data_IF_779933047961
#
_entry.id   IF_779933047961
#
_cell.length_a   1.000
_cell.length_b   1.000
_cell.length_c   1.000
_cell.angle_alpha   90.00
_cell.angle_beta   90.00
_cell.angle_gamma   90.00
#
_symmetry.space_group_name_H-M   'P 1'
#
loop_
_entity.id
_entity.type
_entity.pdbx_description
1 polymer ?
#
# COMPACT_ATOMS: atom_id res chain seq x y z
N UNK A 1 -81.74 11.80 16.99
CA UNK A 1 -80.86 12.96 16.53
C UNK A 1 -80.29 13.82 17.52
N UNK A 2 -80.40 14.03 18.70
CA UNK A 2 -79.22 14.49 19.62
C UNK A 2 -78.28 13.38 19.96
N UNK A 3 -78.33 12.04 19.87
CA UNK A 3 -77.13 11.61 20.25
C UNK A 3 -76.37 11.53 18.82
N UNK A 4 -77.08 11.57 18.40
CA UNK A 4 -76.02 11.36 16.82
C UNK A 4 -74.98 12.86 16.93
N UNK A 5 -75.57 13.79 16.90
CA UNK A 5 -74.83 15.18 16.91
C UNK A 5 -73.92 14.89 18.17
N UNK A 6 -74.42 13.95 19.55
CA UNK A 6 -73.10 13.93 20.26
C UNK A 6 -71.97 13.15 20.23
N UNK A 7 -72.43 11.84 19.13
CA UNK A 7 -71.15 11.33 18.97
C UNK A 7 -70.44 12.05 17.88
N UNK A 8 -71.20 12.43 16.59
CA UNK A 8 -70.05 13.73 15.65
C UNK A 8 -69.46 14.35 16.70
N UNK A 9 -70.08 15.25 17.37
CA UNK A 9 -69.12 16.27 18.27
C UNK A 9 -68.02 15.43 18.85
N UNK A 10 -68.15 14.06 19.60
CA UNK A 10 -67.11 13.49 19.76
C UNK A 10 -65.69 12.83 19.28
N UNK A 11 -66.31 12.88 17.78
CA UNK A 11 -65.44 12.62 16.81
C UNK A 11 -64.73 13.36 16.52
N UNK A 12 -65.23 14.69 16.45
CA UNK A 12 -64.53 16.13 16.24
C UNK A 12 -63.68 16.63 16.89
N UNK A 13 -63.92 15.73 18.40
CA UNK A 13 -63.11 16.23 19.33
C UNK A 13 -61.85 15.64 18.98
N UNK A 14 -61.97 13.98 19.19
CA UNK A 14 -61.08 13.10 18.89
C UNK A 14 -59.93 13.05 17.68
N UNK A 15 -60.97 13.72 16.81
CA UNK A 15 -60.12 13.81 15.36
C UNK A 15 -58.35 15.02 15.70
N UNK A 16 -59.08 16.03 16.62
CA UNK A 16 -58.28 17.53 16.79
C UNK A 16 -57.39 17.10 17.92
N UNK A 17 -57.87 15.86 19.01
CA UNK A 17 -57.11 15.62 19.83
C UNK A 17 -56.12 14.77 18.89
N UNK A 18 -56.13 13.61 17.94
CA UNK A 18 -55.17 13.04 17.29
C UNK A 18 -54.08 13.92 16.17
N UNK A 19 -54.79 15.22 16.12
CA UNK A 19 -54.03 15.94 14.74
C UNK A 19 -53.16 16.98 15.92
N UNK A 20 -53.43 16.58 16.94
CA UNK A 20 -52.54 17.82 17.83
C UNK A 20 -51.18 16.86 18.65
N UNK A 21 -51.64 15.38 18.53
CA UNK A 21 -50.61 14.61 18.90
C UNK A 21 -49.44 14.44 17.63
N UNK A 22 -50.05 13.97 16.72
CA UNK A 22 -49.52 13.54 15.68
C UNK A 22 -48.36 13.95 15.36
N UNK A 23 -48.06 15.34 15.64
CA UNK A 23 -46.64 15.84 15.26
C UNK A 23 -45.58 15.69 16.60
N UNK A 24 -46.25 15.60 17.45
CA UNK A 24 -45.27 15.18 18.76
C UNK A 24 -45.07 14.11 18.96
N UNK A 25 -45.86 12.74 18.26
CA UNK A 25 -45.55 10.90 18.20
C UNK A 25 -44.06 11.57 17.33
N UNK A 26 -44.76 11.86 15.75
CA UNK A 26 -43.60 11.87 14.91
C UNK A 26 -42.73 12.28 15.45
N UNK A 27 -42.40 13.25 16.08
CA UNK A 27 -40.96 14.01 16.50
C UNK A 27 -40.42 13.31 17.55
N UNK A 28 -41.05 12.25 18.14
CA UNK A 28 -40.49 11.45 19.24
C UNK A 28 -40.05 10.24 18.50
N UNK A 29 -40.76 9.99 17.45
CA UNK A 29 -40.38 8.73 16.84
C UNK A 29 -38.86 8.79 16.08
N UNK A 30 -38.93 10.05 15.49
CA UNK A 30 -38.09 10.37 14.94
C UNK A 30 -36.59 10.48 15.44
N UNK A 31 -36.44 10.80 17.07
CA UNK A 31 -35.91 10.94 17.86
C UNK A 31 -35.15 9.85 18.26
N UNK A 32 -35.84 8.98 18.85
CA UNK A 32 -35.99 7.51 18.93
C UNK A 32 -34.66 7.25 17.90
N UNK A 33 -35.25 6.85 16.27
CA UNK A 33 -34.69 6.36 15.59
C UNK A 33 -33.27 7.02 14.96
N UNK A 34 -33.45 8.33 15.44
CA UNK A 34 -32.19 9.21 15.22
C UNK A 34 -31.08 8.90 16.16
N UNK A 35 -31.15 8.13 17.74
CA UNK A 35 -30.74 8.23 18.97
C UNK A 35 -30.44 6.74 18.63
N UNK A 36 -31.50 5.44 17.88
CA UNK A 36 -30.45 4.40 17.33
C UNK A 36 -29.86 4.62 16.34
N UNK A 37 -29.73 5.61 15.42
CA UNK A 37 -29.10 5.55 14.34
C UNK A 37 -27.15 6.15 14.63
N UNK A 38 -27.98 7.01 15.45
CA UNK A 38 -26.15 7.38 16.01
C UNK A 38 -25.25 6.45 17.23
N UNK A 39 -26.29 5.49 17.70
CA UNK A 39 -25.48 4.35 18.45
C UNK A 39 -25.03 3.43 17.88
N UNK A 40 -26.06 3.08 15.98
CA UNK A 40 -25.25 2.52 15.03
C UNK A 40 -23.68 2.47 14.61
N UNK A 41 -24.00 4.06 14.63
CA UNK A 41 -22.49 4.62 13.85
C UNK A 41 -21.82 4.45 14.94
N UNK A 42 -21.81 4.58 16.14
CA UNK A 42 -20.86 4.47 17.23
C UNK A 42 -20.58 3.14 17.51
N UNK A 43 -21.52 2.29 17.35
CA UNK A 43 -20.75 0.83 17.66
C UNK A 43 -19.99 0.65 16.41
N UNK A 44 -20.55 0.66 14.97
CA UNK A 44 -19.72 0.48 13.70
C UNK A 44 -18.17 0.98 13.85
N UNK A 45 -18.03 2.42 14.63
CA UNK A 45 -17.04 3.15 14.86
C UNK A 45 -15.67 2.46 15.59
N UNK A 46 -16.42 1.84 16.81
CA UNK A 46 -15.90 0.94 17.72
C UNK A 46 -15.54 0.06 17.20
N UNK A 47 -16.01 -0.86 16.14
CA UNK A 47 -15.64 -2.34 15.49
C UNK A 47 -14.73 -1.97 14.42
N UNK A 48 -13.94 -0.74 13.81
CA UNK A 48 -13.40 -0.10 13.05
C UNK A 48 -11.95 -0.06 13.65
N UNK A 49 -12.17 0.89 14.65
CA UNK A 49 -11.15 0.91 15.81
C UNK A 49 -10.42 -0.27 16.51
N UNK A 50 -11.39 -1.22 16.89
CA UNK A 50 -10.82 -2.42 17.22
C UNK A 50 -10.12 -3.80 16.16
N UNK A 51 -10.84 -3.79 15.33
CA UNK A 51 -10.59 -4.43 14.11
C UNK A 51 -8.66 -3.89 13.61
N UNK A 52 -8.91 -2.40 13.66
CA UNK A 52 -7.89 -2.06 13.56
C UNK A 52 -6.30 -2.27 14.23
N UNK A 53 -6.66 -2.09 15.49
CA UNK A 53 -6.21 -2.42 16.49
C UNK A 53 -5.64 -3.86 16.51
N UNK A 54 -6.52 -4.50 16.37
CA UNK A 54 -6.22 -6.20 16.61
C UNK A 54 -5.10 -6.38 15.20
N UNK A 55 -5.50 -5.90 14.05
CA UNK A 55 -4.78 -6.03 12.86
C UNK A 55 -3.54 -5.29 12.94
N UNK A 56 -2.98 -4.61 13.21
CA UNK A 56 -1.75 -3.90 14.20
C UNK A 56 -1.23 -4.60 15.11
N UNK A 57 -1.73 -5.25 15.74
CA UNK A 57 -1.07 -5.80 16.84
C UNK A 57 -0.78 -7.73 16.60
N UNK A 58 -1.29 -7.95 15.41
CA UNK A 58 -1.14 -9.04 14.64
C UNK A 58 0.55 -9.44 14.91
N UNK A 59 0.63 -10.76 15.53
CA UNK A 59 1.96 -11.60 15.85
C UNK A 59 2.78 -11.40 14.55
N UNK A 60 2.15 -11.95 13.45
CA UNK A 60 3.00 -11.56 12.47
C UNK A 60 3.47 -10.47 11.78
N UNK A 61 2.66 -9.41 12.07
CA UNK A 61 3.19 -8.11 12.31
C UNK A 61 4.41 -7.35 12.50
N UNK A 62 4.07 -8.02 13.53
CA UNK A 62 5.50 -7.62 14.91
C UNK A 62 6.83 -8.66 14.89
N UNK A 63 6.40 -9.79 14.51
CA UNK A 63 7.50 -10.26 13.94
C UNK A 63 8.52 -10.18 12.54
N UNK A 64 7.79 -9.85 11.58
CA UNK A 64 7.98 -9.34 10.45
C UNK A 64 8.89 -8.35 10.94
N UNK A 65 8.43 -7.58 11.64
CA UNK A 65 9.39 -5.88 11.89
C UNK A 65 10.66 -6.52 12.69
N UNK A 66 10.53 -7.09 13.90
CA UNK A 66 11.30 -7.45 14.40
C UNK A 66 12.55 -8.15 13.78
N UNK A 67 12.40 -9.38 13.26
CA UNK A 67 13.19 -9.83 12.29
C UNK A 67 13.61 -8.81 10.91
N UNK A 68 13.00 -7.88 10.71
CA UNK A 68 13.77 -7.09 9.51
C UNK A 68 14.75 -6.53 10.01
N UNK A 69 14.73 -5.30 11.64
CA UNK A 69 15.50 -5.25 12.52
C UNK A 69 16.70 -5.80 12.47
N UNK A 70 16.17 -7.26 13.19
CA UNK A 70 17.51 -8.04 13.53
C UNK A 70 18.68 -8.28 12.22
N UNK A 71 17.80 -8.07 10.93
CA UNK A 71 18.62 -8.58 10.11
C UNK A 71 19.72 -6.95 9.44
N UNK A 72 18.61 -6.68 9.90
CA UNK A 72 19.59 -5.20 9.63
C UNK A 72 20.69 -4.65 10.70
N UNK A 73 20.59 -4.92 11.89
CA UNK A 73 21.37 -4.96 12.80
C UNK A 73 23.13 -6.26 12.68
N UNK A 74 22.46 -7.19 11.98
CA UNK A 74 23.22 -8.30 11.60
C UNK A 74 24.40 -7.46 10.24
N UNK A 75 23.67 -7.90 9.38
CA UNK A 75 24.25 -6.92 8.13
C UNK A 75 25.04 -5.40 8.53
N UNK A 76 25.04 -4.99 8.83
CA UNK A 76 25.05 -3.66 9.74
C UNK A 76 26.15 -3.82 10.31
N UNK A 77 26.63 -4.66 11.16
CA UNK A 77 27.48 -5.34 11.73
C UNK A 77 28.56 -6.04 10.95
N UNK A 78 27.97 -6.83 9.57
CA UNK A 78 28.87 -7.82 8.70
C UNK A 78 29.65 -6.78 7.72
N UNK A 79 28.74 -5.84 8.01
CA UNK A 79 29.48 -4.05 6.59
C UNK A 79 30.76 -3.58 7.60
N UNK A 80 30.24 -3.23 8.91
CA UNK A 80 31.31 -2.78 9.40
C UNK A 80 32.51 -3.81 9.46
N UNK A 81 32.69 -5.13 9.84
CA UNK A 81 33.58 -6.00 10.43
C UNK A 81 34.48 -6.10 8.81
N UNK A 82 33.80 -5.83 7.47
CA UNK A 82 34.16 -6.16 6.22
C UNK A 82 35.16 -5.55 5.82
N UNK A 83 34.95 -3.81 6.65
CA UNK A 83 35.31 -2.66 5.70
C UNK A 83 36.63 -2.81 5.19
N UNK A 84 36.50 -2.06 3.74
CA UNK A 84 37.30 -2.38 2.85
C UNK A 84 39.32 -2.15 2.52
N UNK A 85 38.95 -1.22 4.06
CA UNK A 85 40.89 -0.43 3.84
C UNK A 85 41.55 -2.19 4.30
N UNK A 86 41.03 -2.95 4.30
CA UNK A 86 42.41 -4.46 4.61
C UNK A 86 42.23 -5.37 3.56
N UNK A 87 41.31 -5.70 2.81
CA UNK A 87 41.48 -6.35 2.28
C UNK A 87 42.67 -5.62 0.63
N UNK A 88 43.94 -6.04 1.10
CA UNK A 88 44.71 -6.60 0.18
C UNK A 88 45.45 -7.43 -0.71
N UNK A 89 44.68 -8.72 -0.37
CA UNK A 89 45.45 -9.81 -0.68
C UNK A 89 44.20 -10.65 -1.53
N UNK A 90 45.00 -10.80 -3.00
CA UNK A 90 44.18 -11.83 -4.29
C UNK A 90 42.95 -10.88 -4.76
N UNK A 91 43.45 -11.22 -6.33
CA UNK A 91 42.45 -10.95 -7.27
C UNK A 91 40.99 -11.97 -6.88
N UNK A 92 41.08 -13.33 -6.61
CA UNK A 92 39.89 -14.05 -6.36
C UNK A 92 39.31 -13.63 -5.19
N UNK A 93 39.77 -12.72 -4.22
CA UNK A 93 39.12 -12.48 -2.94
C UNK A 93 38.67 -10.94 -3.11
N UNK A 94 38.74 -10.24 -4.31
CA UNK A 94 38.04 -9.04 -4.74
C UNK A 94 37.09 -9.58 -5.54
N UNK A 95 37.17 -10.34 -6.41
CA UNK A 95 35.83 -10.33 -7.17
C UNK A 95 34.67 -11.64 -6.10
N UNK A 96 34.96 -12.55 -5.15
CA UNK A 96 34.44 -12.49 -4.07
C UNK A 96 33.48 -12.00 -3.47
N UNK A 97 34.03 -10.93 -2.74
CA UNK A 97 33.33 -9.75 -2.38
C UNK A 97 32.69 -8.97 -3.38
N UNK A 98 32.92 -9.00 -4.49
CA UNK A 98 32.14 -8.21 -5.44
C UNK A 98 30.95 -8.88 -5.89
N UNK A 99 30.67 -10.19 -5.72
CA UNK A 99 29.69 -11.50 -5.76
C UNK A 99 28.71 -11.23 -4.36
N UNK A 100 29.39 -11.10 -3.59
CA UNK A 100 28.75 -11.02 -2.16
C UNK A 100 28.31 -9.96 -1.90
N UNK A 101 28.91 -8.61 -2.40
CA UNK A 101 27.78 -7.21 -2.42
C UNK A 101 27.11 -7.43 -3.33
N UNK A 102 27.02 -7.71 -4.75
CA UNK A 102 25.92 -7.88 -5.69
C UNK A 102 24.34 -9.03 -4.64
N UNK A 103 24.99 -9.89 -4.29
CA UNK A 103 23.66 -10.35 -3.43
C UNK A 103 23.42 -9.93 -1.99
N UNK A 104 23.93 -9.26 -1.60
CA UNK A 104 23.48 -8.03 -0.63
C UNK A 104 22.38 -7.29 -0.84
N UNK A 105 23.01 -6.70 -2.11
CA UNK A 105 22.38 -5.59 -3.14
C UNK A 105 20.87 -6.13 -3.20
N UNK A 106 21.00 -7.09 -4.12
CA UNK A 106 19.44 -7.89 -4.41
C UNK A 106 18.77 -8.39 -2.74
N UNK A 107 19.05 -8.71 -1.43
CA UNK A 107 18.50 -9.00 -0.29
C UNK A 107 17.92 -7.51 0.13
N UNK A 108 18.83 -6.41 0.24
CA UNK A 108 18.46 -5.40 0.38
C UNK A 108 17.01 -4.54 -0.71
N UNK A 109 17.24 -4.84 -1.80
CA UNK A 109 15.83 -4.61 -2.66
C UNK A 109 14.46 -5.24 -1.90
N UNK A 110 14.78 -6.48 -1.56
CA UNK A 110 14.14 -7.77 -1.09
C UNK A 110 13.43 -7.13 0.54
N UNK A 111 14.20 -7.19 0.98
CA UNK A 111 14.05 -6.04 2.43
C UNK A 111 13.24 -4.74 2.44
N UNK A 112 13.75 -4.08 1.28
CA UNK A 112 13.02 -2.78 0.89
C UNK A 112 11.22 -3.01 0.24
N UNK A 113 11.21 -3.93 -0.19
CA UNK A 113 9.63 -4.21 -0.78
C UNK A 113 9.46 -4.90 0.25
N UNK A 114 9.36 -5.47 1.34
CA UNK A 114 8.75 -5.77 2.97
C UNK A 114 8.43 -4.46 3.36
N UNK A 115 9.69 -3.84 4.15
CA UNK A 115 9.17 -2.68 4.35
C UNK A 115 8.16 -1.43 4.24
N UNK A 116 8.19 -1.41 2.41
CA UNK A 116 7.15 -0.74 1.95
C UNK A 116 5.97 -1.32 2.06
N UNK A 117 5.39 -2.59 2.31
CA UNK A 117 4.20 -3.29 2.48
C UNK A 117 4.13 -2.98 3.58
N UNK A 118 4.62 -3.74 4.74
CA UNK A 118 4.53 -3.10 6.68
C UNK A 118 3.91 -1.59 6.54
N UNK A 119 4.76 -0.65 6.35
CA UNK A 119 4.45 0.76 6.05
C UNK A 119 3.03 1.22 5.48
N UNK A 120 2.65 0.41 4.46
CA UNK A 120 1.62 0.93 3.35
C UNK A 120 0.36 -0.03 4.36
N UNK A 121 0.46 -1.22 4.69
CA UNK A 121 -0.66 -1.94 6.12
C UNK A 121 -0.18 -1.09 7.20
N UNK A 122 0.68 -0.18 7.89
CA UNK A 122 0.80 0.14 9.29
C UNK A 122 -0.37 2.10 8.86
N UNK A 123 0.27 2.49 7.66
CA UNK A 123 -0.70 3.72 6.94
C UNK A 123 -2.14 3.04 7.06
N UNK A 124 -2.38 2.01 6.24
CA UNK A 124 -3.97 2.00 5.99
C UNK A 124 -4.90 1.21 7.38
N UNK A 125 -4.02 1.00 8.22
CA UNK A 125 -4.79 0.56 9.25
C UNK A 125 -4.51 1.17 10.54
N UNK A 126 -3.98 2.32 10.53
CA UNK A 126 -3.43 3.44 11.59
C UNK A 126 -5.07 3.89 12.72
N UNK A 127 -5.08 3.89 13.60
CA UNK A 127 -6.32 4.36 14.45
C UNK A 127 -6.01 5.69 14.83
N UNK A 128 -7.14 6.57 14.75
CA UNK A 128 -6.91 7.81 15.19
C UNK A 128 -6.17 8.46 16.23
N UNK A 129 -6.86 7.76 17.51
CA UNK A 129 -7.34 8.22 18.71
C UNK A 129 -5.83 7.15 19.98
N UNK A 130 -5.69 6.42 19.43
CA UNK A 130 -4.42 5.73 20.80
C UNK A 130 -2.94 6.11 20.22
N UNK A 131 -2.55 7.03 21.00
CA UNK A 131 -0.97 7.78 20.25
C UNK A 131 0.19 6.67 20.98
N UNK A 132 0.15 6.30 22.16
CA UNK A 132 1.16 5.35 22.56
C UNK A 132 1.68 4.17 22.31
N UNK A 133 0.82 3.00 21.59
CA UNK A 133 1.34 2.37 20.89
C UNK A 133 1.70 2.11 19.66
N UNK A 134 1.40 3.14 19.04
CA UNK A 134 1.26 3.69 17.67
C UNK A 134 2.94 4.21 17.30
N UNK A 135 3.08 4.98 18.45
CA UNK A 135 4.13 5.93 18.41
C UNK A 135 5.56 4.66 18.12
N UNK A 136 5.40 3.80 19.10
CA UNK A 136 6.70 2.40 19.06
C UNK A 136 6.54 2.16 17.68
N UNK A 137 5.63 1.85 16.77
CA UNK A 137 5.79 0.98 15.66
C UNK A 137 6.06 2.07 14.85
N UNK A 138 5.35 3.42 15.07
CA UNK A 138 5.86 4.46 13.60
C UNK A 138 7.75 4.66 14.13
N UNK A 139 8.21 4.61 15.39
CA UNK A 139 9.43 4.94 15.35
C UNK A 139 10.30 3.47 14.93
N UNK A 140 10.06 2.85 15.41
CA UNK A 140 10.98 1.77 14.91
C UNK A 140 10.43 0.92 12.99
N UNK A 141 9.37 1.57 12.62
CA UNK A 141 9.20 1.61 10.87
C UNK A 141 10.38 3.18 10.11
N UNK A 142 10.60 3.97 11.35
CA UNK A 142 11.13 4.73 10.71
C UNK A 142 12.35 4.69 10.98
N UNK A 143 13.17 4.09 11.82
CA UNK A 143 14.23 4.05 12.04
C UNK A 143 14.61 2.58 11.15
N UNK A 144 14.02 1.61 10.81
CA UNK A 144 14.08 0.65 9.60
C UNK A 144 13.95 1.59 7.92
N UNK A 145 13.68 2.60 8.13
CA UNK A 145 13.53 3.27 6.18
C UNK A 145 14.77 4.09 6.67
N UNK A 146 15.09 4.20 7.52
CA UNK A 146 16.50 5.78 7.68
C UNK A 146 18.01 4.06 7.84
N UNK A 147 17.87 3.64 8.38
CA UNK A 147 18.72 2.15 8.16
C UNK A 147 19.09 1.45 6.90
N UNK A 148 18.04 1.08 6.27
CA UNK A 148 18.08 0.37 4.78
C UNK A 148 18.31 1.97 4.12
N UNK A 149 18.13 2.96 3.56
CA UNK A 149 18.72 4.30 3.02
C UNK A 149 19.86 4.19 3.59
N UNK A 150 20.76 4.04 4.09
CA UNK A 150 21.93 4.07 4.98
C UNK A 150 23.28 2.95 4.29
N UNK A 151 22.69 1.90 4.83
CA UNK A 151 23.24 0.92 4.07
C UNK A 151 23.00 0.31 2.70
N UNK A 152 22.05 1.26 1.67
CA UNK A 152 22.54 0.93 0.62
C UNK A 152 22.93 2.12 0.41
N UNK A 153 23.34 3.12 0.39
CA UNK A 153 24.26 3.84 0.26
C UNK A 153 25.69 3.21 0.46
N UNK A 154 26.02 2.57 1.40
CA UNK A 154 26.98 2.22 1.82
C UNK A 154 27.20 1.33 0.64
N UNK A 155 26.43 -0.29 0.93
CA UNK A 155 26.88 -1.24 -0.35
C UNK A 155 27.14 -0.76 -1.68
N UNK A 156 26.53 0.65 -2.21
CA UNK A 156 26.27 1.45 -3.46
C UNK A 156 28.13 2.11 -3.62
N UNK A 157 28.13 2.80 -2.27
CA UNK A 157 29.82 3.19 -2.41
C UNK A 157 31.08 2.26 -2.36
N UNK A 158 30.40 1.09 -1.48
CA UNK A 158 31.53 0.18 -1.85
C UNK A 158 32.04 -0.85 -2.89
N UNK A 159 30.57 -0.61 -3.54
CA UNK A 159 31.04 -2.07 -4.87
C UNK A 159 31.40 -0.49 -5.86
N UNK A 160 31.06 0.43 -6.01
CA UNK A 160 32.07 1.86 -6.61
C UNK A 160 33.05 1.30 -5.98
N UNK A 161 34.05 1.91 -5.26
CA UNK A 161 35.13 1.34 -4.30
C UNK A 161 36.29 0.62 -5.06
N UNK A 162 35.29 -0.88 -5.16
CA UNK A 162 35.80 -2.20 -5.94
C UNK A 162 35.89 -2.50 -6.85
N UNK A 163 34.68 -1.18 -7.48
CA UNK A 163 34.65 -1.86 -9.55
C UNK A 163 36.10 -0.47 -9.59
N UNK A 164 36.43 0.34 -8.96
CA UNK A 164 37.68 1.69 -9.45
C UNK A 164 38.69 0.59 -9.24
N UNK A 165 38.79 -0.46 -8.07
CA UNK A 165 39.89 -0.99 -8.06
C UNK A 165 40.20 -2.09 -9.25
N UNK A 166 39.40 -2.53 -8.93
CA UNK A 166 39.71 -3.78 -10.22
C UNK A 166 40.12 -3.00 -11.32
N UNK A 167 39.06 -1.85 -12.04
CA UNK A 167 39.94 -1.61 -13.25
C UNK A 167 41.31 -0.62 -12.97
N UNK A 168 41.98 -0.26 -11.58
CA UNK A 168 42.80 0.47 -11.99
C UNK A 168 44.04 -0.93 -11.68
N UNK A 169 43.92 -2.19 -11.17
CA UNK A 169 44.89 -3.43 -11.06
C UNK A 169 44.93 -3.57 -12.71
N UNK A 170 43.61 -3.80 -13.35
CA UNK A 170 43.81 -4.27 -14.68
C UNK A 170 44.35 -3.12 -15.80
N UNK A 171 44.51 -1.85 -15.43
CA UNK A 171 45.38 -1.51 -16.03
C UNK A 171 46.70 -1.33 -15.69
N UNK A 172 46.83 -1.56 -14.58
CA UNK A 172 48.56 -1.48 -13.87
C UNK A 172 49.04 -3.32 -15.01
N UNK A 173 48.49 -3.94 -14.70
CA UNK A 173 48.78 -5.17 -15.49
C UNK A 173 48.83 -5.20 -16.85
N UNK A 174 48.61 -4.33 -17.92
CA UNK A 174 48.86 -4.04 -18.77
C UNK A 174 50.33 -3.32 -19.08
N UNK A 175 50.77 -3.12 -18.07
CA UNK A 175 52.33 -2.40 -17.78
C UNK A 175 53.59 -2.92 -17.90
N UNK A 176 53.43 -4.23 -17.68
CA UNK A 176 54.28 -5.32 -17.24
C UNK A 176 53.79 -6.48 -18.65
N UNK A 177 54.21 -6.11 -19.43
CA UNK A 177 54.19 -7.43 -20.69
C UNK A 177 55.58 -7.35 -21.45
N UNK A 178 56.58 -7.93 -22.12
CA UNK A 178 57.39 -8.18 -22.52
C UNK A 178 57.21 -7.72 -24.02
N UNK A 179 57.32 -6.34 -24.84
CA UNK A 179 57.37 -5.73 -25.94
C UNK A 179 57.03 -6.89 -27.00
N UNK A 180 55.69 -7.19 -27.53
CA UNK A 180 55.48 -7.06 -29.18
C UNK A 180 54.08 -6.65 -29.83
N UNK A 181 54.46 -5.56 -30.52
CA UNK A 181 54.44 -4.93 -31.34
C UNK A 181 52.52 -5.13 -31.36
N UNK A 182 51.88 -3.80 -31.42
CA UNK A 182 50.92 -3.27 -32.16
C UNK A 182 49.60 -2.68 -31.69
N UNK A 183 49.16 -2.22 -32.01
CA UNK A 183 47.69 -1.32 -31.70
C UNK A 183 46.91 -1.16 -30.71
N UNK A 184 47.62 0.80 -30.33
CA UNK A 184 46.65 1.33 -29.69
C UNK A 184 45.33 2.21 -31.00
N UNK A 185 44.05 1.29 -30.53
CA UNK A 185 43.13 1.57 -31.30
C UNK A 185 42.16 1.30 -30.77
N UNK A 186 41.21 1.24 -29.74
CA UNK A 186 40.28 0.52 -29.11
C UNK A 186 39.35 0.89 -27.49
N UNK A 187 39.93 1.76 -27.29
CA UNK A 187 38.82 2.14 -25.88
C UNK A 187 37.51 2.98 -26.64
N UNK A 188 37.33 3.38 -27.62
CA UNK A 188 36.29 4.25 -28.33
C UNK A 188 35.25 3.48 -28.94
N UNK A 189 35.31 1.88 -29.27
CA UNK A 189 34.75 1.13 -29.61
C UNK A 189 33.47 0.19 -28.84
N UNK A 190 34.05 0.16 -27.75
CA UNK A 190 33.10 -0.67 -26.46
C UNK A 190 31.76 0.44 -26.17
N UNK A 191 32.14 1.91 -25.49
CA UNK A 191 31.30 2.38 -25.50
C UNK A 191 29.87 2.71 -26.68
N UNK A 192 30.41 3.29 -27.84
CA UNK A 192 29.56 3.01 -29.15
C UNK A 192 28.72 1.33 -29.52
N UNK A 193 28.87 0.67 -28.76
CA UNK A 193 28.56 -0.64 -29.45
C UNK A 193 27.38 -0.76 -28.34
N UNK A 194 27.90 -0.52 -26.79
CA UNK A 194 26.76 -0.76 -25.92
C UNK A 194 25.50 0.62 -26.00
N UNK A 195 25.86 2.15 -26.25
CA UNK A 195 24.81 2.97 -26.48
C UNK A 195 24.12 2.49 -27.92
N UNK A 196 24.76 1.72 -28.81
CA UNK A 196 24.15 1.42 -30.18
C UNK A 196 22.98 0.29 -29.80
N UNK A 197 22.67 -0.41 -28.56
CA UNK A 197 21.83 -1.06 -28.42
C UNK A 197 21.36 -0.59 -26.97
N UNK A 198 21.72 0.13 -25.94
CA UNK A 198 20.88 1.06 -25.00
C UNK A 198 20.06 2.27 -24.99
N UNK A 199 20.58 2.90 -26.05
CA UNK A 199 19.61 3.90 -26.87
C UNK A 199 18.18 2.99 -27.59
N UNK A 200 17.97 2.34 -28.23
CA UNK A 200 16.73 2.04 -29.18
C UNK A 200 16.22 1.23 -28.18
N UNK A 201 16.44 1.00 -27.29
CA UNK A 201 15.79 0.26 -26.12
C UNK A 201 15.17 0.97 -25.22
N UNK A 202 16.03 2.45 -24.93
CA UNK A 202 15.02 3.06 -24.03
C UNK A 202 14.69 4.21 -24.94
N UNK A 203 14.42 4.28 -26.04
CA UNK A 203 13.48 4.98 -26.77
C UNK A 203 12.30 3.80 -27.25
N UNK A 204 12.36 2.64 -27.63
CA UNK A 204 11.24 2.06 -27.71
C UNK A 204 10.64 1.88 -26.02
N UNK A 205 11.37 1.81 -24.88
CA UNK A 205 10.28 2.24 -23.88
C UNK A 205 9.65 3.26 -23.63
N UNK A 206 10.47 4.34 -23.63
CA UNK A 206 9.58 5.53 -23.73
C UNK A 206 8.40 5.83 -24.46
N UNK A 207 8.26 5.57 -26.03
CA UNK A 207 7.25 5.22 -27.03
C UNK A 207 6.29 4.27 -26.48
N UNK A 208 6.42 3.20 -25.78
CA UNK A 208 5.49 2.42 -25.24
C UNK A 208 4.92 3.06 -24.09
N UNK A 209 5.75 3.78 -23.77
CA UNK A 209 5.08 4.66 -22.13
C UNK A 209 3.75 5.49 -22.75
N UNK A 210 4.73 6.57 -23.49
CA UNK A 210 3.61 7.64 -24.38
C UNK A 210 2.78 6.99 -25.00
N UNK A 211 2.54 5.46 -26.06
CA UNK A 211 1.27 4.66 -26.18
C UNK A 211 0.45 4.20 -24.65
N UNK A 212 1.04 4.04 -23.84
CA UNK A 212 0.38 3.48 -22.60
C UNK A 212 -0.47 4.98 -22.02
N UNK A 213 0.29 6.15 -22.13
CA UNK A 213 -0.08 7.33 -21.91
C UNK A 213 -1.31 7.88 -22.50
N UNK A 214 -1.21 7.91 -23.50
CA UNK A 214 -2.73 7.91 -24.63
C UNK A 214 -3.30 6.66 -24.53
N UNK A 215 -3.28 5.70 -24.02
CA UNK A 215 -4.10 4.48 -24.04
C UNK A 215 -5.03 4.84 -22.42
N UNK A 216 -4.23 5.86 -21.81
CA UNK A 216 -5.18 5.89 -20.50
C UNK A 216 -5.98 7.58 -20.32
N UNK A 217 -5.68 8.24 -21.32
CA UNK A 217 -6.30 9.17 -21.63
C UNK A 217 -7.66 8.29 -22.44
N UNK A 218 -8.98 8.45 -21.58
CA UNK A 218 -9.89 7.49 -22.01
C UNK A 218 -10.34 8.92 -23.55
N UNK A 219 -10.58 8.10 -24.32
CA UNK A 219 -10.99 8.68 -26.06
C UNK A 219 -12.78 8.83 -25.32
N UNK A 220 -13.12 10.09 -25.00
CA UNK A 220 -14.24 10.14 -24.39
C UNK A 220 -15.09 10.49 -25.87
N UNK A 221 -15.75 9.34 -26.60
CA UNK A 221 -16.50 9.50 -27.47
C UNK A 221 -17.44 8.08 -27.09
N UNK A 222 -18.88 8.03 -26.85
CA UNK A 222 -19.45 7.25 -27.19
C UNK A 222 -20.39 6.19 -25.85
N UNK A 223 -21.67 6.67 -25.56
CA UNK A 223 -22.45 5.97 -25.18
C UNK A 223 -22.39 4.75 -23.66
N UNK A 224 -23.03 5.37 -22.67
CA UNK A 224 -22.88 4.42 -21.63
C UNK A 224 -23.87 3.74 -21.65
N UNK A 225 -24.11 2.58 -22.49
CA UNK A 225 -24.57 0.90 -22.20
C UNK A 225 -24.19 0.33 -20.36
N UNK A 226 -25.12 0.81 -19.50
CA UNK A 226 -24.27 0.44 -18.11
C UNK A 226 -25.20 -0.97 -17.98
N UNK A 227 -24.40 -2.08 -18.96
CA UNK A 227 -25.31 -3.45 -18.18
C UNK A 227 -24.63 -4.25 -17.85
N UNK A 228 -23.14 -4.29 -17.26
CA UNK A 228 -22.27 -5.14 -16.67
C UNK A 228 -21.10 -4.57 -15.84
N UNK A 229 -21.38 -3.58 -15.21
CA UNK A 229 -21.15 -3.34 -13.63
C UNK A 229 -21.98 -3.10 -12.45
N UNK A 230 -23.16 -4.20 -12.45
CA UNK A 230 -24.12 -4.61 -11.24
C UNK A 230 -23.88 -5.67 -11.03
N UNK A 231 -22.89 -6.50 -10.66
CA UNK A 231 -23.20 -7.25 -9.57
C UNK A 231 -23.39 -6.84 -8.04
N UNK A 232 -23.08 -6.49 -7.65
CA UNK A 232 -23.37 -5.49 -6.57
C UNK A 232 -25.20 -5.78 -5.83
N UNK A 233 -25.86 -5.16 -6.65
CA UNK A 233 -26.84 -4.93 -6.61
C UNK A 233 -28.12 -5.67 -6.44
N UNK A 234 -27.63 -7.47 -6.42
CA UNK A 234 -28.84 -8.56 -6.13
C UNK A 234 -27.98 -8.58 -4.48
N UNK A 235 -26.94 -8.45 -3.96
CA UNK A 235 -26.40 -8.84 -2.44
C UNK A 235 -27.35 -8.10 -1.59
N UNK A 236 -28.07 -7.11 -1.79
CA UNK A 236 -28.82 -5.98 -0.82
C UNK A 236 -30.24 -6.29 -0.93
N UNK A 237 -31.10 -7.52 -0.97
CA UNK A 237 -32.21 -7.53 -0.68
C UNK A 237 -32.49 -8.06 1.52
N UNK A 238 -32.40 -6.94 2.10
CA UNK A 238 -33.26 -7.34 3.07
C UNK A 238 -34.75 -7.77 2.99
N UNK A 239 -34.56 -9.34 2.77
CA UNK A 239 -35.53 -10.17 2.81
C UNK A 239 -36.54 -9.46 4.30
N UNK A 240 -37.62 -8.82 3.50
CA UNK A 240 -38.87 -8.57 4.50
C UNK A 240 -39.79 -9.89 4.94
N UNK A 241 -39.12 -10.66 6.29
CA UNK A 241 -40.01 -11.55 6.83
C UNK A 241 -41.20 -10.74 7.39
N UNK A 242 -42.56 -10.83 6.85
CA UNK A 242 -43.69 -10.33 6.88
C UNK A 242 -43.84 -11.27 8.26
N UNK A 243 -43.83 -11.56 9.49
CA UNK A 243 -44.53 -12.47 10.40
C UNK A 243 -45.63 -12.73 10.71
N UNK A 244 -46.48 -12.10 9.86
CA UNK A 244 -47.79 -12.43 9.40
C UNK A 244 -48.03 -12.19 7.59
N UNK A 245 -48.29 -13.54 6.84
CA UNK A 245 -48.05 -13.61 5.61
C UNK A 245 -49.03 -12.65 4.58
N UNK A 246 -48.78 -12.84 3.68
CA UNK A 246 -49.38 -11.79 2.22
C UNK A 246 -51.21 -11.92 3.03
N UNK A 247 -51.13 -10.44 2.55
CA UNK A 247 -52.74 -10.33 2.35
C UNK A 247 -53.29 -10.89 1.16
N UNK A 248 -54.60 -11.01 1.41
CA UNK A 248 -55.37 -11.96 0.75
C UNK A 248 -55.77 -10.82 -0.39
N UNK A 249 -55.60 -11.03 -1.88
CA UNK A 249 -56.35 -10.38 -3.37
C UNK A 249 -56.42 -9.13 -3.86
N UNK A 250 -55.42 -8.75 -4.82
CA UNK A 250 -55.59 -7.73 -5.52
C UNK A 250 -55.23 -8.19 -6.90
N UNK A 251 -55.94 -9.54 -8.27
CA UNK A 251 -55.59 -9.68 -9.47
C UNK A 251 -56.14 -8.02 -9.99
N UNK A 252 -54.99 -7.63 -10.98
CA UNK A 252 -55.57 -6.88 -12.02
C UNK A 252 -56.10 -7.06 -13.35
N UNK A 253 -57.03 -6.21 -13.83
CA UNK A 253 -57.40 -6.55 -15.28
C UNK A 253 -56.94 -6.49 -16.38
#
# INVERSE_FOLDING_TARGET
MKELEAQAKQLKDLERVFSHYEPTMLKVGLQDQRTDWSRACSALHRWDTCLRRKLLCCQEFHQSLDSLLLWLAHTESWCHAVDVKHLQTSDEALRLHDNTLMALQEELRGQQSQHTSLWTLWSLLRPRDTAEDQQDVQEKLHVTSNKLKQLRKRVEQDHHNLQQRLESEAANSSLTGPCSARETRGTSSFFCRLLRVVLPLQLLLLLLLLLLLHCLIPLSDRDPSCSVANNFAHSFYPMLHYTNGPPAHMTPP
#
